data_IF_020324322766
#
_entry.id   IF_020324322766
#
_cell.length_a   1.000
_cell.length_b   1.000
_cell.length_c   1.000
_cell.angle_alpha   90.00
_cell.angle_beta   90.00
_cell.angle_gamma   90.00
#
_symmetry.space_group_name_H-M   'P 1'
#
loop_
_entity.id
_entity.type
_entity.pdbx_description
1 polymer ?
#
# COMPACT_ATOMS: atom_id res chain seq x y z
N UNK A 1 -22.41 28.48 -34.61
CA UNK A 1 -21.19 28.49 -34.01
C UNK A 1 -20.61 27.27 -33.42
N UNK A 2 -19.13 27.43 -34.44
CA UNK A 2 -18.52 26.34 -34.81
C UNK A 2 -17.78 25.77 -33.63
N UNK A 3 -18.34 24.35 -33.10
CA UNK A 3 -17.15 23.88 -31.79
C UNK A 3 -16.15 23.65 -32.30
N UNK A 4 -14.93 24.69 -32.01
CA UNK A 4 -13.56 24.48 -31.86
C UNK A 4 -13.20 22.88 -31.52
N UNK A 5 -12.74 22.45 -32.13
CA UNK A 5 -12.26 21.22 -31.74
C UNK A 5 -11.25 21.12 -31.16
N UNK A 6 -10.75 21.15 -29.52
CA UNK A 6 -9.60 21.29 -28.99
C UNK A 6 -8.46 20.16 -29.33
N UNK A 7 -7.54 20.58 -30.27
CA UNK A 7 -6.56 19.65 -30.26
C UNK A 7 -5.91 18.75 -28.83
N UNK A 8 -6.08 17.55 -29.13
CA UNK A 8 -5.46 16.38 -27.99
C UNK A 8 -4.42 15.45 -28.19
N UNK A 9 -4.16 15.32 -27.25
CA UNK A 9 -2.87 14.18 -27.61
C UNK A 9 -3.32 12.61 -27.11
N UNK A 10 -3.25 11.72 -28.32
CA UNK A 10 -3.60 10.16 -27.57
C UNK A 10 -2.55 9.83 -26.91
N UNK A 11 -2.63 9.53 -25.65
CA UNK A 11 -1.38 9.07 -24.20
C UNK A 11 -1.52 7.31 -24.48
N UNK A 12 -0.69 6.29 -24.89
CA UNK A 12 -0.44 5.19 -24.54
C UNK A 12 0.42 4.93 -23.07
N UNK A 13 -0.61 4.76 -21.67
CA UNK A 13 0.34 5.01 -20.61
C UNK A 13 -0.06 3.37 -19.73
N UNK A 14 1.78 2.79 -20.16
CA UNK A 14 1.74 1.48 -19.52
C UNK A 14 1.57 2.20 -17.95
N UNK A 15 0.98 2.91 -16.98
CA UNK A 15 0.64 3.07 -15.66
C UNK A 15 -0.47 3.00 -15.24
N UNK A 16 -0.49 2.20 -14.05
CA UNK A 16 -2.02 2.74 -13.58
C UNK A 16 -1.23 2.70 -11.86
N UNK A 17 -2.59 3.77 -11.37
CA UNK A 17 -1.99 3.97 -9.83
C UNK A 17 -3.52 3.83 -9.32
N UNK A 18 -3.35 2.89 -7.90
CA UNK A 18 -4.44 2.92 -7.11
C UNK A 18 -4.31 3.18 -5.95
N UNK A 19 -5.38 3.35 -5.23
CA UNK A 19 -5.71 3.80 -3.73
C UNK A 19 -6.66 3.07 -3.23
N UNK A 20 -6.26 2.44 -1.99
CA UNK A 20 -7.12 1.76 -1.48
C UNK A 20 -7.31 2.44 0.00
N UNK A 21 -8.43 2.75 0.63
CA UNK A 21 -8.45 3.62 2.02
C UNK A 21 -8.93 2.57 3.10
N UNK A 22 -8.39 3.14 4.27
CA UNK A 22 -8.67 1.98 5.29
C UNK A 22 -8.68 3.12 6.21
N UNK A 23 -9.74 3.14 7.17
CA UNK A 23 -10.08 3.72 8.28
C UNK A 23 -9.38 3.69 9.38
N UNK A 24 -9.03 2.16 9.86
CA UNK A 24 -8.28 2.52 10.52
C UNK A 24 -7.55 0.64 11.04
N UNK A 25 -6.47 0.23 11.71
CA UNK A 25 -6.18 -0.65 11.76
C UNK A 25 -5.38 -0.98 13.12
N UNK A 26 -5.39 -2.11 13.85
CA UNK A 26 -4.39 -2.74 14.56
C UNK A 26 -3.99 -4.11 14.51
N UNK A 27 -2.32 -3.86 14.93
CA UNK A 27 -1.55 -4.97 14.78
C UNK A 27 -0.84 -5.75 15.70
N UNK A 28 -1.85 -6.66 16.72
CA UNK A 28 -1.25 -7.39 17.44
C UNK A 28 -0.30 -8.52 17.19
N UNK A 29 1.14 -8.63 17.65
CA UNK A 29 2.21 -9.13 17.43
C UNK A 29 2.22 -9.99 18.50
N UNK A 30 2.34 -11.58 18.09
CA UNK A 30 2.34 -12.55 19.23
C UNK A 30 3.95 -13.18 19.46
N UNK A 31 4.21 -13.44 20.67
CA UNK A 31 5.21 -13.93 21.24
C UNK A 31 4.89 -15.38 21.58
N UNK A 32 6.17 -16.01 20.71
CA UNK A 32 6.40 -17.87 20.99
C UNK A 32 5.07 -18.56 20.00
N UNK A 33 4.35 -17.54 19.44
CA UNK A 33 2.93 -18.70 19.14
C UNK A 33 3.68 -19.48 18.28
N UNK A 34 3.23 -20.51 17.91
CA UNK A 34 3.56 -21.67 17.15
C UNK A 34 2.82 -21.55 15.67
N UNK A 35 1.69 -21.15 15.37
CA UNK A 35 1.35 -21.12 13.84
C UNK A 35 1.39 -19.70 13.89
N UNK A 36 1.04 -18.45 14.45
CA UNK A 36 0.96 -17.21 13.54
C UNK A 36 1.79 -16.52 14.70
N UNK A 37 2.30 -15.17 14.02
CA UNK A 37 3.07 -14.10 13.85
C UNK A 37 2.21 -12.91 14.50
N UNK A 38 1.39 -12.41 14.10
CA UNK A 38 0.36 -11.40 13.95
C UNK A 38 -1.32 -11.51 14.17
N UNK A 39 -1.64 -10.82 14.66
CA UNK A 39 -3.48 -11.15 14.08
C UNK A 39 -3.53 -9.48 13.70
N UNK A 40 -4.38 -8.93 12.60
CA UNK A 40 -4.33 -7.61 12.38
C UNK A 40 -5.73 -7.23 11.64
N UNK A 41 -6.67 -6.90 12.44
CA UNK A 41 -8.15 -6.63 12.28
C UNK A 41 -7.81 -4.90 11.80
N UNK A 42 -8.40 -4.77 10.59
CA UNK A 42 -8.79 -3.42 9.65
C UNK A 42 -10.55 -3.37 9.50
N UNK A 43 -10.45 -1.85 9.57
CA UNK A 43 -12.25 -1.41 9.37
C UNK A 43 -11.89 -0.40 7.72
N UNK A 44 -13.02 -0.62 7.50
CA UNK A 44 -13.57 0.11 6.28
C UNK A 44 -14.90 0.50 6.66
N UNK A 45 -14.97 1.91 5.78
CA UNK A 45 -16.54 2.82 5.57
C UNK A 45 -16.33 3.81 4.52
N UNK A 46 -16.06 2.98 3.19
CA UNK A 46 -16.04 3.54 2.04
C UNK A 46 -16.45 3.05 1.03
N UNK A 47 -16.11 3.52 -0.68
CA UNK A 47 -16.98 3.10 -1.59
C UNK A 47 -16.35 1.95 -2.43
N UNK A 48 -15.17 1.86 -1.93
CA UNK A 48 -13.95 1.23 -2.70
C UNK A 48 -13.91 -0.32 -1.82
N UNK A 49 -13.96 -0.41 -0.82
CA UNK A 49 -13.65 -1.70 0.38
C UNK A 49 -14.68 -2.02 0.67
N UNK A 50 -16.20 -1.10 0.96
CA UNK A 50 -17.52 -1.64 1.42
C UNK A 50 -17.16 -1.18 3.47
N UNK A 51 -18.20 -1.68 3.68
CA UNK A 51 -18.45 -1.42 5.18
C UNK A 51 -18.13 -2.87 6.09
N UNK A 52 -17.57 -2.51 7.23
CA UNK A 52 -17.02 -3.54 8.28
C UNK A 52 -15.41 -3.85 8.14
N UNK A 53 -15.25 -5.05 9.06
CA UNK A 53 -14.24 -5.80 9.57
C UNK A 53 -13.61 -6.37 8.61
N UNK A 54 -11.64 -6.32 8.14
CA UNK A 54 -11.33 -7.83 7.44
C UNK A 54 -10.17 -7.85 9.02
N UNK A 55 -9.92 -9.15 8.83
CA UNK A 55 -9.02 -9.29 9.76
C UNK A 55 -7.53 -10.10 9.34
N UNK A 56 -7.02 -10.07 9.05
CA UNK A 56 -5.53 -10.42 8.43
C UNK A 56 -4.83 -11.39 9.57
N UNK A 57 -4.68 -12.64 9.96
CA UNK A 57 -3.03 -13.27 10.37
C UNK A 57 -2.49 -13.73 9.48
N UNK A 58 -0.87 -13.39 9.99
CA UNK A 58 -0.07 -13.69 9.14
C UNK A 58 0.35 -15.20 9.72
N UNK A 59 1.25 -15.79 9.57
CA UNK A 59 1.32 -17.01 9.41
C UNK A 59 3.06 -17.24 10.12
N UNK A 60 3.70 -18.23 10.29
CA UNK A 60 4.90 -18.63 10.40
C UNK A 60 5.65 -19.04 9.14
N UNK A 61 4.92 -19.84 8.24
CA UNK A 61 5.16 -20.37 7.33
C UNK A 61 5.14 -19.07 6.20
N UNK A 62 4.71 -17.64 6.39
CA UNK A 62 5.08 -16.43 5.87
C UNK A 62 3.69 -16.88 4.90
N UNK A 63 2.46 -17.59 4.52
CA UNK A 63 1.21 -17.29 4.38
C UNK A 63 0.39 -15.86 5.05
N UNK A 64 -0.69 -15.42 4.61
CA UNK A 64 -1.84 -14.97 5.49
C UNK A 64 -3.05 -15.10 5.15
N UNK A 65 -3.58 -15.41 6.34
CA UNK A 65 -5.19 -15.81 5.97
C UNK A 65 -5.86 -14.44 5.94
N UNK A 66 -7.15 -14.37 5.27
CA UNK A 66 -7.82 -13.40 5.16
C UNK A 66 -9.10 -13.76 5.35
N UNK A 67 -9.84 -13.17 6.84
CA UNK A 67 -11.24 -13.23 6.89
C UNK A 67 -12.13 -11.72 6.88
N UNK A 68 -13.42 -11.79 6.13
CA UNK A 68 -14.15 -10.53 6.29
C UNK A 68 -15.31 -10.29 6.43
N UNK A 69 -15.78 -9.90 7.23
CA UNK A 69 -17.40 -9.38 7.25
C UNK A 69 -18.24 -9.44 6.10
N UNK A 70 -19.72 -9.63 5.98
CA UNK A 70 -20.56 -9.55 4.43
C UNK A 70 -20.37 -7.96 4.50
N UNK A 71 -20.26 -7.25 3.80
CA UNK A 71 -20.32 -6.09 3.38
C UNK A 71 -19.17 -5.44 3.09
N UNK A 72 -17.76 -5.85 3.24
CA UNK A 72 -16.98 -5.86 2.99
C UNK A 72 -16.04 -6.12 1.66
N UNK A 73 -15.74 -5.71 0.35
CA UNK A 73 -14.96 -6.24 -0.45
C UNK A 73 -13.60 -6.44 -1.02
N UNK A 74 -13.37 -7.82 -0.73
CA UNK A 74 -11.76 -8.23 -0.88
C UNK A 74 -11.91 -8.73 -2.25
N UNK A 75 -10.50 -8.08 -2.91
CA UNK A 75 -9.75 -8.70 -3.93
C UNK A 75 -8.98 -9.37 -3.69
N UNK A 76 -8.76 -11.12 -3.33
CA UNK A 76 -7.74 -11.93 -3.50
C UNK A 76 -6.26 -11.42 -4.66
N UNK A 77 -6.31 -10.55 -5.87
CA UNK A 77 -5.12 -10.61 -6.45
C UNK A 77 -4.59 -9.32 -5.45
N UNK A 78 -5.24 -8.36 -5.12
CA UNK A 78 -4.93 -7.61 -4.35
C UNK A 78 -3.55 -7.72 -3.31
N UNK A 79 -3.81 -8.86 -2.96
CA UNK A 79 -2.88 -9.83 -1.49
C UNK A 79 -2.00 -10.96 -2.31
N UNK A 80 -0.87 -9.86 -1.34
CA UNK A 80 0.47 -10.32 -2.50
C UNK A 80 1.37 -10.55 -0.82
N UNK A 81 1.22 -10.58 0.50
CA UNK A 81 2.19 -10.80 1.32
C UNK A 81 2.92 -11.52 1.70
N UNK A 82 4.26 -11.65 2.09
CA UNK A 82 4.99 -12.65 2.38
C UNK A 82 5.13 -13.96 1.15
N UNK A 83 4.73 -15.05 1.72
CA UNK A 83 4.40 -16.35 0.94
C UNK A 83 3.29 -16.41 -0.14
N UNK A 84 2.28 -15.32 0.64
CA UNK A 84 0.90 -15.57 -0.20
C UNK A 84 -0.28 -15.73 0.97
N UNK A 85 -0.99 -15.88 -0.04
CA UNK A 85 -2.83 -15.93 1.04
C UNK A 85 -3.16 -17.26 0.72
N UNK A 86 -3.15 -17.99 2.68
CA UNK A 86 -3.56 -18.76 3.13
C UNK A 86 -5.15 -19.05 3.07
N UNK A 87 -6.11 -19.19 3.96
CA UNK A 87 -7.20 -19.49 4.02
C UNK A 87 -7.90 -18.11 3.79
N UNK A 88 -8.74 -17.62 3.00
CA UNK A 88 -9.53 -16.43 2.70
C UNK A 88 -11.23 -16.97 2.26
N UNK A 89 -11.91 -16.22 3.52
CA UNK A 89 -13.18 -16.57 3.75
C UNK A 89 -14.06 -15.47 3.93
N UNK A 90 -15.07 -15.09 3.97
CA UNK A 90 -16.24 -14.20 4.37
C UNK A 90 -16.74 -14.87 5.27
N UNK A 91 -16.83 -14.51 6.61
CA UNK A 91 -17.34 -14.83 7.48
C UNK A 91 -18.05 -13.62 8.77
N UNK A 92 -18.95 -14.35 9.70
CA UNK A 92 -19.53 -13.52 10.25
C UNK A 92 -18.56 -12.90 11.89
N UNK A 93 -18.33 -11.85 12.24
CA UNK A 93 -17.84 -11.63 13.46
C UNK A 93 -18.32 -10.55 14.45
N UNK A 94 -18.33 -11.30 15.25
CA UNK A 94 -19.19 -10.62 16.28
C UNK A 94 -18.52 -11.07 17.68
N UNK A 95 -17.98 -9.99 18.38
CA UNK A 95 -17.97 -8.44 18.47
C UNK A 95 -17.05 -8.52 17.16
N UNK A 96 -17.14 -6.64 16.58
CA UNK A 96 -16.25 -6.55 15.57
C UNK A 96 -16.08 -5.08 15.41
N UNK A 97 -15.46 -4.72 16.93
CA UNK A 97 -15.48 -3.60 17.17
C UNK A 97 -14.08 -3.26 17.23
N UNK A 98 -13.58 -1.93 16.70
CA UNK A 98 -12.17 -1.10 16.73
C UNK A 98 -12.55 0.15 16.60
N UNK A 99 -12.23 0.97 17.62
CA UNK A 99 -12.04 2.23 18.37
C UNK A 99 -10.39 2.62 18.45
N UNK A 100 -10.24 3.28 17.88
CA UNK A 100 -8.98 4.22 18.08
C UNK A 100 -9.19 5.99 18.52
N UNK A 101 -8.98 6.07 19.71
CA UNK A 101 -9.06 7.65 20.39
C UNK A 101 -7.85 8.24 20.98
N UNK A 102 -8.00 9.20 21.36
CA UNK A 102 -6.68 10.15 22.04
C UNK A 102 -6.32 9.61 23.47
N UNK A 103 -6.87 8.31 24.15
CA UNK A 103 -6.63 7.60 24.71
C UNK A 103 -6.11 6.21 24.58
N UNK A 104 -5.93 5.65 22.99
CA UNK A 104 -5.73 4.73 22.93
C UNK A 104 -6.33 3.84 21.98
N UNK A 105 -6.42 2.27 21.89
CA UNK A 105 -7.41 1.58 20.87
C UNK A 105 -8.19 1.40 22.20
N UNK A 106 -9.39 0.83 21.37
CA UNK A 106 -10.71 -0.14 21.68
C UNK A 106 -10.69 -1.28 20.85
N UNK A 107 -10.38 -2.97 21.02
CA UNK A 107 -10.53 -3.56 19.94
C UNK A 107 -10.92 -4.82 20.50
N UNK A 108 -12.28 -5.21 19.68
CA UNK A 108 -12.93 -7.12 20.16
C UNK A 108 -13.34 -7.55 19.26
N UNK A 109 -12.66 -8.09 18.31
CA UNK A 109 -13.21 -9.34 17.73
C UNK A 109 -13.11 -10.34 17.71
N UNK A 110 -14.46 -11.24 17.62
CA UNK A 110 -14.22 -12.35 17.65
C UNK A 110 -15.08 -13.41 16.14
N UNK A 111 -14.48 -14.56 15.40
CA UNK A 111 -15.20 -15.01 14.87
C UNK A 111 -14.23 -16.87 14.64
N UNK A 112 -14.92 -17.52 13.78
CA UNK A 112 -14.75 -18.70 13.48
C UNK A 112 -13.54 -18.99 12.07
N UNK A 113 -13.06 -19.40 12.20
CA UNK A 113 -11.58 -19.77 11.41
C UNK A 113 -11.94 -20.90 10.08
N UNK A 114 -11.86 -21.30 9.15
CA UNK A 114 -11.87 -21.76 8.36
C UNK A 114 -11.77 -23.43 8.86
N UNK A 115 -11.29 -23.73 9.68
CA UNK A 115 -11.04 -24.97 10.71
C UNK A 115 -11.68 -25.17 11.63
N UNK A 116 -12.81 -24.19 11.79
CA UNK A 116 -13.81 -24.19 12.87
C UNK A 116 -13.42 -23.86 14.32
N UNK A 117 -12.37 -23.16 14.12
CA UNK A 117 -11.81 -22.64 15.54
C UNK A 117 -12.11 -21.06 16.01
N UNK A 118 -12.40 -20.89 16.79
CA UNK A 118 -13.04 -19.83 17.12
C UNK A 118 -11.84 -18.61 17.73
N UNK A 119 -11.44 -17.74 17.20
CA UNK A 119 -10.78 -16.86 16.91
C UNK A 119 -11.13 -15.45 18.05
N UNK A 120 -10.41 -14.92 19.15
CA UNK A 120 -10.61 -13.87 18.99
C UNK A 120 -9.69 -12.81 19.71
N UNK A 121 -9.53 -11.30 19.99
CA UNK A 121 -8.53 -10.74 20.21
C UNK A 121 -9.27 -9.30 20.81
N UNK A 122 -9.05 -8.90 21.83
CA UNK A 122 -9.33 -7.87 23.09
C UNK A 122 -8.24 -7.27 22.93
N UNK A 123 -8.39 -5.82 22.59
CA UNK A 123 -7.32 -5.08 23.46
C UNK A 123 -8.32 -4.09 23.71
N UNK A 124 -7.75 -3.77 25.23
CA UNK A 124 -7.92 -2.31 25.95
C UNK A 124 -6.79 -1.45 26.33
N UNK A 125 -6.93 -0.04 25.34
CA UNK A 125 -5.85 0.49 26.00
C UNK A 125 -6.12 1.96 26.97
N UNK A 126 -5.86 2.24 28.11
CA UNK A 126 -6.38 3.71 28.34
C UNK A 126 -4.89 4.24 28.91
N UNK A 127 -4.20 4.61 27.86
CA UNK A 127 -3.15 5.60 28.61
C UNK A 127 -3.39 7.30 27.92
N UNK A 128 -2.93 8.08 28.74
CA UNK A 128 -2.61 9.67 28.72
C UNK A 128 -1.72 9.87 27.61
N UNK A 129 -1.52 11.38 26.95
CA UNK A 129 -0.84 11.86 26.24
C UNK A 129 0.55 11.05 25.26
N UNK A 130 -0.50 10.25 24.24
CA UNK A 130 -0.29 9.60 22.79
C UNK A 130 0.21 10.86 22.48
N UNK A 131 1.12 10.18 21.80
CA UNK A 131 1.77 10.82 20.64
C UNK A 131 2.29 10.56 19.36
N UNK A 132 1.50 9.74 18.29
CA UNK A 132 2.01 9.18 17.26
C UNK A 132 2.42 9.68 16.60
N UNK A 133 3.23 8.85 15.49
CA UNK A 133 3.78 9.16 14.14
C UNK A 133 4.16 8.46 13.01
N UNK A 134 4.31 9.09 12.23
CA UNK A 134 4.04 8.34 11.04
C UNK A 134 5.19 7.43 10.27
N UNK A 135 4.61 6.27 10.00
CA UNK A 135 5.08 4.90 9.47
C UNK A 135 4.87 4.32 8.16
N UNK A 136 6.01 4.00 7.59
CA UNK A 136 5.59 3.01 6.22
C UNK A 136 5.62 1.53 6.70
N UNK A 137 4.76 1.14 6.22
CA UNK A 137 4.76 -0.57 6.73
C UNK A 137 5.64 -1.41 5.40
N UNK A 138 6.55 -1.61 6.42
CA UNK A 138 7.57 -2.70 5.23
C UNK A 138 6.83 -4.04 5.15
N UNK A 139 5.83 -3.86 4.15
CA UNK A 139 5.04 -5.24 3.76
C UNK A 139 5.55 -5.62 2.97
N UNK A 140 6.74 -5.39 1.64
CA UNK A 140 6.84 -5.70 0.59
C UNK A 140 8.34 -6.27 0.77
N UNK A 141 8.86 -6.74 2.08
CA UNK A 141 10.34 -6.76 2.66
C UNK A 141 10.24 -8.00 2.11
N UNK A 142 9.31 -9.15 2.67
CA UNK A 142 9.19 -10.42 2.27
C UNK A 142 8.68 -11.08 1.20
N UNK A 143 7.91 -10.51 0.05
CA UNK A 143 7.57 -10.05 -1.09
C UNK A 143 9.14 -10.88 -2.15
N UNK A 144 8.67 -11.97 -2.35
CA UNK A 144 9.59 -13.11 -3.28
C UNK A 144 9.31 -12.61 -5.34
N UNK A 145 8.00 -12.30 -5.23
CA UNK A 145 7.31 -12.10 -6.54
C UNK A 145 6.00 -11.21 -6.89
N UNK A 146 6.42 -9.81 -6.72
CA UNK A 146 6.32 -9.13 -6.82
C UNK A 146 5.11 -8.68 -7.64
N UNK A 147 3.88 -8.40 -7.64
CA UNK A 147 2.92 -8.25 -9.05
C UNK A 147 2.70 -6.77 -8.95
N UNK A 148 2.75 -5.84 -7.77
CA UNK A 148 2.87 -4.34 -8.02
C UNK A 148 3.76 -3.95 -6.71
N UNK A 149 4.24 -2.67 -6.80
CA UNK A 149 4.56 -1.42 -5.86
C UNK A 149 3.49 -1.41 -4.66
N UNK A 150 3.40 -2.18 -3.56
CA UNK A 150 2.42 -1.90 -2.64
C UNK A 150 2.73 -1.55 -1.19
N UNK A 151 2.12 0.16 -1.08
CA UNK A 151 2.91 1.03 -0.35
C UNK A 151 1.72 1.55 0.83
N UNK A 152 2.05 0.70 2.05
CA UNK A 152 1.04 0.77 2.91
C UNK A 152 1.65 2.35 4.18
N UNK A 153 1.08 3.46 4.31
CA UNK A 153 1.30 4.86 4.65
C UNK A 153 0.73 4.81 5.78
N UNK A 154 0.45 4.76 6.96
CA UNK A 154 0.00 5.35 7.96
C UNK A 154 0.92 6.67 9.00
N UNK A 155 0.04 7.74 9.28
CA UNK A 155 0.18 8.96 9.13
C UNK A 155 0.25 8.88 10.73
N UNK A 156 -0.43 8.35 11.34
CA UNK A 156 -0.67 8.20 12.79
C UNK A 156 -0.61 7.03 13.78
N UNK A 157 0.47 6.40 13.60
CA UNK A 157 0.81 5.27 14.19
C UNK A 157 1.36 5.25 15.90
N UNK A 158 0.53 4.84 16.59
CA UNK A 158 1.11 4.19 17.90
C UNK A 158 1.08 2.79 18.58
N UNK A 159 1.93 2.52 19.49
CA UNK A 159 2.04 1.53 20.53
C UNK A 159 1.25 1.09 21.49
N UNK A 160 0.81 0.28 21.67
CA UNK A 160 -0.10 0.15 23.30
C UNK A 160 1.12 0.01 24.04
N UNK A 161 0.79 0.88 25.45
CA UNK A 161 1.50 1.19 26.53
C UNK A 161 1.22 -0.39 27.44
N UNK A 162 2.38 -0.96 27.79
CA UNK A 162 1.93 -2.24 28.70
C UNK A 162 1.15 -1.82 30.01
N UNK A 163 1.44 -0.78 30.34
CA UNK A 163 1.29 -0.81 32.31
C UNK A 163 -0.27 0.15 31.87
N UNK A 164 -0.98 0.11 30.65
CA UNK A 164 -2.15 0.71 30.74
C UNK A 164 -3.18 0.10 29.68
N UNK A 165 -2.77 -0.99 29.09
CA UNK A 165 -3.41 -2.09 28.01
C UNK A 165 -3.77 -3.72 28.49
N UNK A 166 -4.85 -3.79 28.61
CA UNK A 166 -4.59 -5.24 28.59
C UNK A 166 -5.18 -6.13 27.33
N UNK A 167 -4.52 -6.51 26.55
CA UNK A 167 -4.67 -7.83 25.58
C UNK A 167 -4.84 -9.15 25.86
N UNK A 168 -5.91 -9.84 25.29
CA UNK A 168 -6.38 -11.08 25.53
C UNK A 168 -6.66 -11.99 24.04
N UNK A 169 -5.81 -12.28 23.85
CA UNK A 169 -6.66 -13.27 22.38
C UNK A 169 -6.38 -15.00 22.35
N UNK A 170 -7.52 -15.60 21.80
CA UNK A 170 -7.05 -16.66 21.53
C UNK A 170 -7.68 -17.59 20.11
N UNK A 171 -6.96 -18.61 19.80
CA UNK A 171 -7.61 -19.31 18.56
C UNK A 171 -7.88 -20.95 18.66
N UNK A 172 -9.59 -21.37 19.30
CA UNK A 172 -9.94 -22.37 19.54
C UNK A 172 -9.26 -21.84 21.38
N UNK A 173 -8.68 -23.20 22.04
CA UNK A 173 -8.68 -23.37 23.06
C UNK A 173 -6.81 -22.75 23.30
N UNK A 174 -5.85 -22.09 22.59
CA UNK A 174 -5.05 -21.71 22.50
C UNK A 174 -4.97 -20.23 22.59
N UNK A 175 -4.46 -19.89 24.11
CA UNK A 175 -4.34 -18.17 24.54
C UNK A 175 -2.63 -18.22 23.87
N UNK A 176 -3.44 -16.90 23.23
CA UNK A 176 -2.33 -15.90 22.64
C UNK A 176 -1.59 -14.83 23.78
N UNK A 177 -0.14 -14.90 23.69
CA UNK A 177 0.43 -13.94 23.86
C UNK A 177 0.91 -12.97 23.17
N UNK A 178 0.85 -11.47 24.03
CA UNK A 178 1.31 -10.20 22.89
C UNK A 178 3.25 -9.74 23.51
N UNK A 179 3.78 -9.66 22.30
CA UNK A 179 5.44 -9.63 21.94
C UNK A 179 5.52 -8.05 22.32
N UNK A 180 6.16 -7.89 23.41
CA UNK A 180 7.10 -6.66 23.73
C UNK A 180 8.21 -6.15 22.92
N UNK A 181 7.70 -4.86 22.80
CA UNK A 181 8.80 -4.24 22.09
C UNK A 181 10.25 -4.11 23.25
N UNK A 182 11.18 -4.21 23.01
CA UNK A 182 12.76 -4.28 23.71
C UNK A 182 13.28 -3.25 24.22
N UNK A 183 13.19 -2.10 22.98
CA UNK A 183 12.83 -0.54 23.45
C UNK A 183 12.32 -0.04 24.10
N UNK A 184 12.39 0.89 25.37
CA UNK A 184 11.05 1.72 25.55
C UNK A 184 10.78 3.03 24.45
N UNK A 185 9.23 3.00 24.31
CA UNK A 185 9.15 4.20 22.78
C UNK A 185 8.71 5.53 23.91
N UNK A 186 9.21 6.46 23.46
CA UNK A 186 8.62 7.85 24.74
C UNK A 186 9.29 7.86 25.76
N UNK A 187 9.82 6.79 26.71
CA UNK A 187 9.95 6.65 28.12
C UNK A 187 9.28 6.00 28.69
N UNK A 188 8.10 5.04 27.92
CA UNK A 188 7.14 3.87 27.95
C UNK A 188 7.49 2.78 27.36
N UNK A 189 7.34 1.49 28.27
CA UNK A 189 7.35 -0.05 27.92
C UNK A 189 5.68 0.44 27.18
N UNK A 190 6.07 -1.04 25.75
CA UNK A 190 5.07 -0.61 25.12
C UNK A 190 5.05 -2.56 24.43
N UNK A 191 3.86 -2.34 24.21
CA UNK A 191 4.08 -4.34 23.50
C UNK A 191 4.25 -3.59 22.01
N UNK A 192 4.83 -4.54 21.24
CA UNK A 192 4.42 -4.50 19.66
C UNK A 192 3.21 -4.88 19.10
N UNK A 193 2.40 -4.66 19.42
CA UNK A 193 0.92 -4.03 18.90
C UNK A 193 0.88 -2.47 18.89
N UNK A 194 1.01 -2.44 17.61
CA UNK A 194 0.45 -0.69 17.22
C UNK A 194 -1.21 -0.82 16.53
N UNK A 195 -1.20 1.06 16.55
CA UNK A 195 -2.31 0.41 15.34
C UNK A 195 -2.34 2.05 15.21
N UNK A 196 -3.15 2.27 13.88
CA UNK A 196 -3.67 3.79 13.49
C UNK A 196 -4.50 4.38 13.31
N UNK A 197 -5.14 5.50 13.48
CA UNK A 197 -6.25 5.95 13.61
C UNK A 197 -6.25 7.24 12.75
N UNK A 198 -7.49 6.89 11.44
CA UNK A 198 -7.32 8.05 10.35
C UNK A 198 -7.25 7.52 9.28
N UNK A 199 -7.50 7.52 8.04
CA UNK A 199 -7.39 6.75 6.69
C UNK A 199 -5.44 6.45 6.58
N UNK A 200 -5.83 5.25 6.48
CA UNK A 200 -4.31 4.52 6.38
C UNK A 200 -4.38 4.56 4.57
N UNK A 201 -3.54 4.84 3.96
CA UNK A 201 -3.13 5.09 2.77
C UNK A 201 -2.16 3.76 1.85
N UNK A 202 -3.41 2.97 1.14
CA UNK A 202 -2.32 2.49 0.72
C UNK A 202 -2.60 2.63 -0.60
N UNK A 203 -1.53 3.00 -1.31
CA UNK A 203 -1.00 3.12 -2.40
C UNK A 203 -0.37 1.66 -3.23
N UNK A 204 -0.78 1.51 -4.82
CA UNK A 204 -0.26 0.60 -5.28
C UNK A 204 0.49 1.64 -6.79
N UNK A 205 1.59 0.43 -7.55
CA UNK A 205 1.71 1.27 -8.52
C UNK A 205 1.99 -0.07 -9.38
N UNK A 206 1.17 -0.04 -10.40
CA UNK A 206 1.17 -1.10 -11.40
C UNK A 206 0.88 -2.18 -11.00
N UNK A 207 -0.28 -2.68 -10.24
CA UNK A 207 -0.75 -3.75 -10.62
C UNK A 207 -0.95 -4.61 -12.00
N UNK A 208 -1.32 -6.04 -11.68
CA UNK A 208 -1.65 -6.69 -13.33
C UNK A 208 -2.80 -6.02 -14.14
N UNK A 209 -1.87 -5.76 -15.03
CA UNK A 209 -2.38 -5.12 -15.82
C UNK A 209 -2.05 -5.94 -17.15
N UNK A 210 -2.79 -6.09 -18.28
CA UNK A 210 -2.52 -6.97 -19.55
C UNK A 210 -3.14 -5.98 -21.01
N UNK A 211 -3.32 -4.86 -20.75
CA UNK A 211 -3.63 -3.55 -21.55
C UNK A 211 -2.75 -2.17 -20.99
N UNK A 212 -2.42 -1.51 -21.38
CA UNK A 212 -2.04 0.13 -21.59
C UNK A 212 -3.03 0.71 -21.47
N UNK A 213 -3.27 2.16 -20.59
CA UNK A 213 -4.06 2.82 -20.71
C UNK A 213 -4.00 3.79 -21.87
N UNK A 214 -5.28 3.84 -22.63
CA UNK A 214 -5.29 4.78 -23.82
C UNK A 214 -6.45 5.71 -23.02
N UNK A 215 -5.96 7.03 -23.35
CA UNK A 215 -6.95 8.01 -23.47
C UNK A 215 -6.56 9.25 -23.99
N UNK A 216 -7.06 10.27 -24.34
CA UNK A 216 -6.94 11.52 -25.11
C UNK A 216 -6.73 12.70 -23.85
N UNK A 217 -5.32 13.37 -23.85
CA UNK A 217 -5.48 14.60 -23.14
C UNK A 217 -5.38 16.14 -23.71
N UNK A 218 -5.76 16.98 -23.40
CA UNK A 218 -4.93 18.60 -24.12
C UNK A 218 -3.67 18.71 -23.56
N UNK A 219 -3.47 19.30 -24.46
CA UNK A 219 -1.97 20.16 -24.45
C UNK A 219 -2.14 21.03 -22.85
N UNK A 220 -0.84 20.86 -21.97
CA UNK A 220 -1.01 21.47 -20.45
C UNK A 220 -2.05 21.02 -19.76
N UNK A 221 -2.79 19.87 -20.11
CA UNK A 221 -4.26 19.34 -19.51
C UNK A 221 -4.07 18.21 -18.96
N UNK A 222 -5.50 17.97 -18.20
CA UNK A 222 -5.71 16.45 -17.58
C UNK A 222 -7.17 15.81 -17.83
N UNK A 223 -6.94 14.50 -17.91
CA UNK A 223 -8.25 13.51 -18.12
C UNK A 223 -8.47 12.61 -17.26
N UNK A 224 -9.61 12.52 -17.03
CA UNK A 224 -9.98 11.36 -15.60
C UNK A 224 -10.12 9.66 -16.35
N UNK A 225 -9.08 9.13 -15.96
CA UNK A 225 -9.55 7.60 -16.58
C UNK A 225 -9.34 6.33 -15.54
N UNK A 226 -10.13 5.21 -15.41
CA UNK A 226 -10.39 4.23 -14.67
C UNK A 226 -9.85 5.13 -12.82
N UNK A 227 -10.50 5.88 -12.34
CA UNK A 227 -10.32 6.71 -11.04
C UNK A 227 -9.00 7.30 -10.80
N UNK A 228 -8.01 7.14 -12.03
CA UNK A 228 -7.14 8.40 -12.04
C UNK A 228 -6.91 9.85 -12.89
N UNK A 229 -6.69 10.72 -11.94
CA UNK A 229 -5.99 11.90 -13.17
C UNK A 229 -4.82 11.11 -13.57
N UNK A 230 -4.61 12.33 -14.61
CA UNK A 230 -3.79 11.85 -15.70
C UNK A 230 -3.30 13.13 -15.90
N UNK A 231 -2.24 14.24 -15.91
CA UNK A 231 -2.07 15.44 -16.13
C UNK A 231 -0.78 15.35 -17.50
N UNK A 232 -0.63 15.90 -18.38
CA UNK A 232 0.39 16.05 -18.95
C UNK A 232 0.45 17.62 -19.43
N UNK A 233 1.61 17.78 -20.15
CA UNK A 233 2.31 18.97 -20.40
C UNK A 233 2.18 19.54 -22.23
N UNK A 234 2.73 20.73 -22.31
CA UNK A 234 2.32 21.14 -23.88
C UNK A 234 2.73 19.98 -24.86
N UNK A 235 4.04 19.37 -24.86
CA UNK A 235 4.21 18.41 -25.01
C UNK A 235 3.69 16.68 -25.44
N UNK A 236 2.74 16.83 -24.32
CA UNK A 236 1.96 15.60 -24.43
C UNK A 236 2.78 14.71 -23.18
N UNK A 237 3.40 14.96 -22.83
CA UNK A 237 4.33 14.18 -21.74
C UNK A 237 3.73 13.95 -20.50
N UNK A 238 3.59 12.88 -19.94
CA UNK A 238 2.94 12.95 -18.38
C UNK A 238 3.53 13.67 -17.18
N UNK A 239 3.23 13.99 -17.03
CA UNK A 239 4.10 15.05 -15.87
C UNK A 239 3.59 14.36 -14.28
N UNK A 240 2.20 14.14 -14.09
CA UNK A 240 1.64 13.75 -13.08
C UNK A 240 0.56 12.53 -13.54
N UNK A 241 0.29 11.56 -12.03
CA UNK A 241 -1.05 10.81 -12.27
C UNK A 241 -1.11 10.69 -10.60
N UNK A 242 -2.87 10.92 -10.37
CA UNK A 242 -3.10 10.75 -8.95
C UNK A 242 -4.15 9.72 -9.15
N UNK A 243 -4.44 8.96 -7.80
CA UNK A 243 -5.38 8.47 -7.88
C UNK A 243 -6.32 8.52 -5.99
N UNK A 244 -7.20 8.25 -5.99
CA UNK A 244 -8.19 8.53 -4.40
C UNK A 244 -8.34 9.99 -4.82
N UNK A 245 -8.77 10.37 -3.21
CA UNK A 245 -9.82 11.76 -3.00
C UNK A 245 -8.45 12.47 -2.74
N UNK A 246 -8.86 13.64 -3.23
CA UNK A 246 -7.99 15.13 -2.73
C UNK A 246 -7.29 14.93 -1.49
N UNK A 247 -8.23 15.13 -0.90
CA UNK A 247 -7.17 15.10 0.57
C UNK A 247 -5.90 14.46 1.12
N UNK A 248 -6.44 13.40 0.71
CA UNK A 248 -5.41 11.68 0.27
C UNK A 248 -4.86 11.16 -1.02
N UNK A 249 -4.64 11.55 -1.50
CA UNK A 249 -4.35 11.19 -2.96
C UNK A 249 -3.21 10.67 -2.89
N UNK A 250 -2.70 9.44 -3.62
CA UNK A 250 -1.27 8.93 -4.27
C UNK A 250 -1.26 9.43 -5.45
N UNK A 251 0.06 9.80 -5.64
CA UNK A 251 0.78 11.01 -6.73
C UNK A 251 1.60 10.66 -7.00
N UNK A 252 1.82 10.01 -8.57
CA UNK A 252 3.11 10.01 -8.98
C UNK A 252 3.93 11.41 -10.34
N UNK A 253 4.52 11.75 -9.63
CA UNK A 253 4.94 12.47 -10.46
C UNK A 253 6.16 12.27 -11.77
N UNK A 254 6.54 12.62 -12.59
CA UNK A 254 7.58 12.65 -14.08
C UNK A 254 8.78 14.00 -14.04
N UNK A 255 9.69 13.20 -14.06
CA UNK A 255 10.44 14.88 -14.50
C UNK A 255 11.78 14.13 -15.89
N UNK A 256 11.85 14.93 -16.95
CA UNK A 256 10.68 16.12 -17.18
C UNK A 256 9.75 15.69 -17.47
N UNK A 257 9.14 14.67 -17.57
CA UNK A 257 7.69 14.06 -17.92
C UNK A 257 7.82 12.77 -18.52
N UNK A 258 7.04 11.59 -18.24
CA UNK A 258 7.18 10.77 -19.19
C UNK A 258 6.39 10.64 -20.60
N UNK A 259 7.31 9.94 -21.57
CA UNK A 259 7.27 10.30 -23.00
C UNK A 259 5.59 9.70 -23.20
N UNK A 260 5.27 10.55 -24.43
CA UNK A 260 4.12 9.57 -25.48
C UNK A 260 5.28 8.60 -26.08
N UNK A 261 4.84 7.47 -25.87
CA UNK A 261 5.66 5.92 -26.78
C UNK A 261 5.52 5.99 -28.23
N UNK A 262 3.91 6.63 -28.55
CA UNK A 262 3.89 6.49 -30.11
C UNK A 262 4.83 7.55 -30.52
N UNK A 263 5.23 8.53 -29.32
CA UNK A 263 5.59 9.89 -30.69
C UNK A 263 7.48 9.73 -30.24
N UNK A 264 7.63 8.39 -29.91
CA UNK A 264 9.26 8.38 -30.39
C UNK A 264 9.43 8.18 -31.69
N UNK A 265 10.84 8.62 -31.46
CA UNK A 265 11.21 8.06 -32.73
C UNK A 265 11.59 6.31 -33.51
N UNK A 266 11.88 6.04 -34.29
CA UNK A 266 12.14 4.60 -34.43
C UNK A 266 14.10 4.82 -33.89
N UNK A 267 14.05 3.98 -32.77
CA UNK A 267 15.29 3.28 -32.43
C UNK A 267 15.46 4.70 -31.06
N UNK A 268 14.44 5.18 -30.62
CA UNK A 268 14.54 6.54 -30.25
C UNK A 268 14.50 6.20 -28.48
N UNK A 269 14.83 6.81 -27.30
CA UNK A 269 15.13 6.52 -25.95
C UNK A 269 14.50 7.97 -25.26
N UNK A 270 13.79 8.06 -24.46
CA UNK A 270 13.77 8.69 -22.94
C UNK A 270 14.13 8.19 -21.65
N UNK A 271 14.53 9.15 -20.86
CA UNK A 271 14.68 9.36 -19.52
C UNK A 271 14.40 9.96 -18.80
N UNK A 272 14.36 9.68 -17.54
CA UNK A 272 13.84 10.92 -16.40
C UNK A 272 14.15 10.19 -15.08
N UNK A 273 13.35 11.14 -13.76
CA UNK A 273 13.08 10.57 -12.53
C UNK A 273 11.58 10.18 -12.83
N UNK A 274 11.11 9.74 -11.90
CA UNK A 274 10.45 9.71 -11.03
C UNK A 274 9.93 9.32 -9.49
N UNK A 275 8.52 10.02 -9.05
CA UNK A 275 8.52 9.82 -7.70
C UNK A 275 7.02 9.45 -7.08
N UNK A 276 6.71 8.59 -6.00
CA UNK A 276 5.15 8.68 -5.60
C UNK A 276 5.33 9.13 -4.08
N UNK A 277 4.05 9.70 -4.06
CA UNK A 277 3.98 10.50 -2.66
C UNK A 277 2.43 9.86 -2.38
N UNK A 278 2.19 9.33 -1.51
CA UNK A 278 1.25 9.32 -0.42
C UNK A 278 0.49 10.00 0.68
N UNK A 279 -0.62 10.65 0.76
CA UNK A 279 -1.17 11.76 1.78
C UNK A 279 -0.12 12.48 1.48
N UNK A 280 0.22 13.28 0.45
CA UNK A 280 1.36 14.36 0.50
C UNK A 280 2.69 14.24 0.54
N UNK A 281 2.94 12.65 1.47
CA UNK A 281 4.21 12.59 1.66
C UNK A 281 4.77 11.99 0.88
N UNK A 282 6.27 12.40 0.43
CA UNK A 282 7.52 11.45 -0.57
C UNK A 282 7.57 10.43 -0.32
N UNK A 283 7.24 8.75 -0.70
CA UNK A 283 7.61 8.10 -0.42
C UNK A 283 8.79 7.40 -0.93
N UNK A 284 9.13 7.50 -2.27
CA UNK A 284 10.02 6.61 -2.79
C UNK A 284 9.84 7.81 -4.11
N UNK A 285 10.74 6.82 -5.22
CA UNK A 285 10.98 7.23 -6.46
C UNK A 285 12.43 6.62 -7.15
N UNK A 286 12.91 7.38 -8.51
CA UNK A 286 13.75 6.58 -9.08
C UNK A 286 14.03 6.80 -10.32
N UNK A 287 14.21 5.98 -11.26
CA UNK A 287 14.78 6.42 -12.59
C UNK A 287 13.32 5.38 -13.20
N UNK A 288 12.88 6.36 -14.51
CA UNK A 288 12.36 5.93 -15.58
C UNK A 288 13.29 5.94 -16.89
N UNK A 289 12.92 4.69 -18.02
CA UNK A 289 13.45 4.26 -19.42
C UNK A 289 12.41 3.74 -20.21
N UNK A 290 12.25 4.57 -21.26
CA UNK A 290 11.56 3.42 -22.47
C UNK A 290 11.89 3.97 -23.88
N UNK A 291 12.20 3.23 -24.67
CA UNK A 291 13.22 3.07 -25.90
C UNK A 291 11.64 2.32 -26.96
N UNK A 292 11.77 2.62 -28.20
CA UNK A 292 11.43 2.52 -29.32
C UNK A 292 11.98 1.40 -30.41
N UNK A 293 11.34 0.44 -30.29
CA UNK A 293 12.26 -0.48 -31.63
C UNK A 293 10.58 -1.09 -32.29
N UNK A 294 10.29 -0.42 -33.81
CA UNK A 294 9.58 -0.59 -34.39
C UNK A 294 7.98 -0.43 -33.68
N UNK A 295 6.91 -1.08 -34.10
CA UNK A 295 5.66 -1.05 -33.38
C UNK A 295 5.63 -1.46 -31.82
N UNK A 296 6.92 -1.56 -31.11
CA UNK A 296 7.51 -2.14 -29.69
C UNK A 296 8.13 -1.13 -28.47
N UNK A 297 7.30 -0.42 -28.07
CA UNK A 297 7.91 0.43 -26.74
C UNK A 297 8.78 -0.16 -25.28
N UNK A 298 9.55 -0.61 -24.86
CA UNK A 298 10.09 -1.00 -23.91
C UNK A 298 10.08 0.19 -22.88
N UNK A 299 9.58 -0.27 -21.64
CA UNK A 299 9.04 0.46 -20.24
C UNK A 299 9.45 -0.06 -19.30
N UNK A 300 10.77 0.74 -18.29
CA UNK A 300 11.04 0.45 -17.37
C UNK A 300 11.40 1.43 -16.37
N UNK A 301 10.38 1.23 -14.96
CA UNK A 301 10.82 1.59 -13.90
C UNK A 301 11.54 1.31 -12.37
N UNK A 302 12.43 1.85 -12.50
CA UNK A 302 14.19 1.20 -11.33
C UNK A 302 13.40 2.06 -10.34
N UNK A 303 13.00 1.95 -9.08
CA UNK A 303 13.18 1.99 -7.82
C UNK A 303 14.45 2.44 -7.19
N UNK A 304 15.18 3.78 -7.06
CA UNK A 304 16.67 3.97 -6.36
C UNK A 304 16.45 4.87 -4.95
N UNK A 305 15.02 5.29 -4.97
CA UNK A 305 15.56 5.99 -3.79
C UNK A 305 14.39 5.87 -2.77
N UNK A 306 15.35 5.35 -1.37
CA UNK A 306 14.60 4.94 -0.21
C UNK A 306 13.66 5.79 0.82
N UNK A 307 13.03 5.10 1.32
CA UNK A 307 12.00 6.09 2.11
C UNK A 307 12.90 6.93 3.19
N UNK A 308 12.56 8.32 3.70
CA UNK A 308 13.23 9.00 4.33
C UNK A 308 12.42 9.77 5.54
N UNK A 309 12.15 8.63 6.39
CA UNK A 309 11.03 8.93 7.64
C UNK A 309 11.78 10.02 8.28
N UNK A 310 10.12 11.00 8.52
CA UNK A 310 10.90 12.15 9.25
C UNK A 310 9.59 12.37 10.32
N UNK A 311 10.11 12.94 11.26
CA UNK A 311 8.49 13.05 12.67
C UNK A 311 8.93 12.16 13.42
N UNK A 312 9.55 11.32 13.05
CA UNK A 312 9.75 9.71 14.48
C UNK A 312 10.33 10.45 15.56
N UNK A 313 9.59 9.80 16.93
CA UNK A 313 10.49 9.49 17.82
C UNK A 313 11.71 9.44 17.58
N UNK A 314 12.33 9.51 19.15
CA UNK A 314 14.37 9.62 18.92
C UNK A 314 14.19 7.82 18.70
N UNK A 315 13.55 6.83 19.50
CA UNK A 315 13.86 5.78 19.47
C UNK A 315 13.60 4.93 18.23
N UNK A 316 12.71 5.57 17.60
CA UNK A 316 11.76 5.04 16.46
C UNK A 316 13.37 5.00 15.22
N UNK A 317 13.46 6.58 15.62
CA UNK A 317 14.88 7.44 14.30
C UNK A 317 15.89 6.15 14.89
N UNK A 318 16.26 5.66 15.72
CA UNK A 318 17.11 5.00 15.93
C UNK A 318 16.76 2.86 15.10
N UNK A 319 15.49 2.66 15.88
CA UNK A 319 15.09 1.45 15.03
C UNK A 319 15.08 1.86 13.88
N UNK A 320 14.68 2.45 12.90
CA UNK A 320 14.38 2.34 11.72
C UNK A 320 15.70 2.81 10.42
N UNK A 321 16.76 3.41 11.64
CA UNK A 321 18.40 3.20 11.13
C UNK A 321 19.45 2.05 11.53
N UNK A 322 18.66 1.15 12.48
CA UNK A 322 19.32 -0.34 13.01
C UNK A 322 19.01 -0.74 11.43
N UNK A 323 17.50 -1.08 11.78
CA UNK A 323 16.73 -2.01 10.83
C UNK A 323 16.18 -1.53 9.39
N UNK A 324 17.57 -1.83 8.68
CA UNK A 324 17.25 -1.46 7.52
C UNK A 324 15.99 -1.37 6.16
N UNK A 325 15.66 -2.58 6.80
CA UNK A 325 14.34 -2.97 5.81
C UNK A 325 13.14 -2.20 5.75
N UNK A 326 13.10 -1.29 6.93
CA UNK A 326 11.57 0.13 7.15
C UNK A 326 11.96 1.09 5.72
N UNK A 327 13.53 1.71 5.25
CA UNK A 327 13.60 2.33 4.46
C UNK A 327 13.92 1.97 3.06
N UNK A 328 14.79 0.61 3.48
CA UNK A 328 15.16 0.59 1.91
C UNK A 328 14.84 -0.77 0.91
N UNK A 329 13.50 -1.27 1.58
CA UNK A 329 12.80 -2.15 0.61
C UNK A 329 12.12 -2.11 -0.19
N UNK A 330 11.97 -0.71 -0.86
CA UNK A 330 11.07 -0.14 -1.85
C UNK A 330 12.33 -0.08 -2.96
N UNK A 331 13.19 0.37 -2.68
CA UNK A 331 14.12 0.44 -3.45
C UNK A 331 15.17 -1.24 -3.72
N UNK A 332 14.55 -2.02 -3.19
CA UNK A 332 14.48 -3.39 -4.07
C UNK A 332 14.20 -3.68 -5.20
N UNK A 333 12.89 -2.98 -5.83
CA UNK A 333 12.04 -3.09 -6.80
C UNK A 333 12.27 -2.19 -7.94
N UNK A 334 12.07 -3.25 -8.94
CA UNK A 334 11.89 -2.81 -10.25
C UNK A 334 10.69 -3.00 -11.44
N UNK A 335 10.01 -2.19 -11.87
CA UNK A 335 9.41 -2.58 -12.92
C UNK A 335 9.60 -2.57 -14.43
N UNK A 336 9.34 -3.71 -15.14
CA UNK A 336 9.64 -3.61 -16.51
C UNK A 336 8.42 -3.94 -17.63
N UNK A 337 8.18 -3.52 -18.50
CA UNK A 337 6.99 -3.79 -19.33
C UNK A 337 7.21 -3.30 -20.90
N UNK A 338 6.59 -4.30 -21.92
CA UNK A 338 6.85 -3.92 -23.10
C UNK A 338 5.60 -3.54 -23.73
N UNK A 339 5.50 -2.61 -24.49
CA UNK A 339 4.26 -1.99 -25.29
C UNK A 339 4.10 -2.46 -26.35
N UNK A 340 2.83 -3.30 -27.11
CA UNK A 340 2.61 -3.42 -28.78
C UNK A 340 1.84 -1.93 -28.95
N UNK A 341 2.23 -0.88 -29.83
CA UNK A 341 2.22 0.30 -30.17
C UNK A 341 1.03 -0.31 -31.24
N UNK A 342 -0.05 0.72 -31.60
CA UNK A 342 -0.74 0.04 -33.04
C UNK A 342 -2.43 0.76 -32.38
N UNK A 343 -3.04 0.24 -33.15
CA UNK A 343 -4.89 0.38 -33.31
C UNK A 343 -5.05 0.10 -32.26
N UNK A 344 -5.10 -1.01 -31.22
CA UNK A 344 -5.34 -1.83 -30.47
C UNK A 344 -3.80 -2.25 -29.48
N UNK A 345 -3.17 -1.29 -28.55
CA UNK A 345 -2.20 -1.14 -27.77
C UNK A 345 -2.43 -2.60 -26.44
N UNK A 346 -1.38 -3.55 -26.65
CA UNK A 346 -1.29 -4.58 -25.62
C UNK A 346 -0.11 -4.57 -24.91
N UNK A 347 0.49 -4.88 -24.09
CA UNK A 347 1.12 -4.58 -22.99
C UNK A 347 1.29 -6.19 -22.53
N UNK A 348 2.59 -6.18 -21.84
CA UNK A 348 2.97 -7.47 -20.63
C UNK A 348 4.21 -6.10 -19.73
N UNK A 349 3.79 -6.57 -18.48
CA UNK A 349 5.24 -5.92 -17.49
C UNK A 349 4.61 -6.67 -16.32
N UNK A 350 5.80 -6.86 -15.39
CA UNK A 350 5.99 -7.25 -13.97
C UNK A 350 6.76 -6.44 -13.14
N UNK A 351 6.89 -6.13 -11.89
CA UNK A 351 7.65 -6.11 -10.72
C UNK A 351 8.42 -7.01 -10.82
N UNK A 352 9.39 -6.38 -10.26
CA UNK A 352 11.13 -7.83 -10.03
C UNK A 352 11.42 -7.26 -8.66
N UNK A 353 12.33 -8.19 -7.69
CA UNK A 353 13.26 -7.85 -7.14
C UNK A 353 14.87 -7.86 -7.71
N UNK A 354 15.31 -6.61 -7.58
CA UNK A 354 16.70 -6.71 -7.98
C UNK A 354 17.27 -7.49 -6.90
N UNK A 355 18.46 -8.31 -7.55
CA UNK A 355 19.37 -9.55 -7.10
C UNK A 355 20.24 -8.77 -6.14
#
# INVERSE_FOLDING_TARGET
>A
MATQTVSTYRLILPFQVMMQPMESLLVATLADDAEFETIEPQTFDDPINGKGMRVLRYRRDGRVDIYWQPGVSVNRELFEIGAGVGDFAETSMDPARLEIGPRGAVCDVAFTDAQGRRVALRVHEDAPGKRPFPLLAPVGEDVQQPRMLFLVYMPNVDFARRGATRIEGRIGERALRPAALPLPLQGRRVYFTRYAAGPVTVGMLNPPMQRPIVLDVPPAGSAEVEGMRVSADDAGRVVRISAGPEGQPVVVNFAPGFPRLDGLDEGGAARGRWSISLAGVLITGGAYQATRAGQRAAVELDVTDHWKPAGLPLSMNILTHLVRMFRTWPASYRWRGAVELGAEPAMSGAWERKS
#
